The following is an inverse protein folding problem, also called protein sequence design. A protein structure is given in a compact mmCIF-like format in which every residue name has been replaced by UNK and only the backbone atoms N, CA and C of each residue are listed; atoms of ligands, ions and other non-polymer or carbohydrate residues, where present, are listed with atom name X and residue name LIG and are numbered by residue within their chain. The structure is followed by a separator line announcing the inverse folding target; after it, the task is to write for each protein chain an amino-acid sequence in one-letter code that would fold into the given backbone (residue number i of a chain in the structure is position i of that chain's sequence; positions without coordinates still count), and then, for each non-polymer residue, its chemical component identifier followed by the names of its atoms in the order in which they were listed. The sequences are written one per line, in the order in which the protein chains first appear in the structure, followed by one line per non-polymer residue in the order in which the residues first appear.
data_IF_908369909154
#
_entry.id   IF_908369909154
#
_cell.length_a   1.000
_cell.length_b   1.000
_cell.length_c   1.000
_cell.angle_alpha   90.00
_cell.angle_beta   90.00
_cell.angle_gamma   90.00
#
_symmetry.space_group_name_H-M   'P 1'
#
loop_
_entity.id
_entity.type
_entity.pdbx_description
1 polymer ?
#
# COMPACT_ATOMS: atom_id res chain seq x y z
N UNK A 1 19.88 -12.76 16.93
CA UNK A 1 18.25 -12.47 16.95
C UNK A 1 18.03 -14.12 16.07
N UNK A 2 17.40 -15.16 16.92
CA UNK A 2 17.19 -15.97 16.49
C UNK A 2 16.11 -16.03 15.37
N UNK A 3 16.69 -16.25 13.82
CA UNK A 3 15.52 -16.61 12.55
C UNK A 3 14.65 -17.61 13.42
N UNK A 4 13.60 -17.27 13.49
CA UNK A 4 12.20 -18.62 13.02
C UNK A 4 12.12 -18.94 11.88
N UNK A 5 11.85 -20.52 12.01
CA UNK A 5 11.89 -21.05 10.61
C UNK A 5 10.72 -20.59 9.84
N UNK A 6 9.90 -19.29 10.10
CA UNK A 6 8.57 -18.88 9.43
C UNK A 6 8.84 -17.12 8.96
N UNK A 7 10.22 -16.57 9.84
CA UNK A 7 10.42 -15.35 9.01
C UNK A 7 11.56 -15.32 7.98
N UNK A 8 10.30 -14.03 7.43
CA UNK A 8 10.78 -13.32 6.20
C UNK A 8 10.85 -11.63 6.19
N UNK A 9 11.38 -11.09 5.73
CA UNK A 9 10.87 -9.66 5.43
C UNK A 9 10.78 -8.88 4.48
N UNK A 10 9.78 -8.18 4.44
CA UNK A 10 8.56 -7.07 3.26
C UNK A 10 9.79 -6.09 3.34
N UNK A 11 10.53 -5.43 2.62
CA UNK A 11 10.78 -4.22 2.38
C UNK A 11 10.44 -3.39 1.42
N UNK A 12 9.48 -2.18 1.51
CA UNK A 12 9.01 -1.32 0.09
C UNK A 12 9.57 -0.17 0.28
N UNK A 13 9.51 0.90 -0.67
CA UNK A 13 10.08 2.01 -1.17
C UNK A 13 8.99 2.76 -2.08
N UNK A 14 8.04 3.49 -1.85
CA UNK A 14 6.62 3.97 -2.04
C UNK A 14 7.28 5.83 -2.00
N UNK A 15 6.20 6.69 -3.12
CA UNK A 15 6.50 7.80 -3.12
C UNK A 15 5.09 8.24 -2.84
N UNK A 16 3.75 7.70 -3.20
CA UNK A 16 2.56 8.26 -2.91
C UNK A 16 1.92 7.15 -1.54
N UNK A 17 2.14 6.58 -1.19
CA UNK A 17 2.05 5.48 -0.24
C UNK A 17 1.18 4.19 -1.06
N UNK A 18 1.14 4.06 -2.10
CA UNK A 18 1.14 2.88 -2.63
C UNK A 18 1.46 1.29 -2.72
N UNK A 19 3.08 1.17 -2.94
CA UNK A 19 3.81 0.58 -2.30
C UNK A 19 3.93 0.06 -0.92
N UNK A 20 3.40 1.07 -0.27
CA UNK A 20 3.69 0.95 1.29
C UNK A 20 2.16 -0.04 1.48
N UNK A 21 1.01 0.47 0.94
CA UNK A 21 -0.20 -0.38 1.23
C UNK A 21 -0.13 -1.61 0.75
N UNK A 22 0.30 -2.14 -0.39
CA UNK A 22 0.30 -3.26 -0.86
C UNK A 22 1.55 -4.21 0.14
N UNK A 23 2.72 -3.52 0.57
CA UNK A 23 3.59 -4.15 1.23
C UNK A 23 2.86 -4.43 2.78
N UNK A 24 1.96 -3.92 3.05
CA UNK A 24 0.69 -4.24 4.66
C UNK A 24 -0.05 -4.85 4.22
N UNK A 25 -0.85 -5.54 3.07
CA UNK A 25 -1.64 -6.29 2.69
C UNK A 25 -1.27 -7.85 2.84
N UNK A 26 0.70 -7.93 2.30
CA UNK A 26 1.24 -8.70 1.95
C UNK A 26 1.83 -9.19 3.57
N UNK A 27 1.86 -8.32 4.57
CA UNK A 27 1.86 -8.58 5.78
C UNK A 27 1.23 -8.91 6.75
N UNK A 28 -0.35 -8.68 6.40
CA UNK A 28 -1.34 -9.09 7.14
C UNK A 28 -1.98 -11.02 6.71
N UNK A 29 -1.87 -10.66 5.54
CA UNK A 29 -1.65 -12.03 4.71
C UNK A 29 -0.97 -13.12 4.69
N UNK A 30 0.35 -12.87 5.23
CA UNK A 30 1.22 -13.77 5.84
C UNK A 30 1.02 -14.01 7.23
N UNK A 31 0.69 -13.39 8.21
CA UNK A 31 0.23 -13.88 9.84
C UNK A 31 -0.97 -14.26 9.55
N UNK A 32 -2.01 -14.42 8.46
CA UNK A 32 -2.68 -15.09 8.45
C UNK A 32 -2.86 -16.48 8.27
N UNK A 33 -1.52 -16.77 6.54
CA UNK A 33 -1.24 -17.90 6.39
C UNK A 33 -0.17 -18.40 7.21
N UNK A 34 0.61 -18.27 8.78
CA UNK A 34 0.77 -18.83 9.68
C UNK A 34 2.46 -18.10 9.85
N UNK A 35 2.78 -17.33 8.77
CA UNK A 35 3.82 -16.87 8.91
C UNK A 35 4.19 -15.78 9.81
N UNK A 36 5.59 -15.32 10.26
CA UNK A 36 5.79 -14.19 11.19
C UNK A 36 6.68 -13.18 10.29
N UNK A 37 6.68 -12.71 9.43
CA UNK A 37 7.25 -11.57 9.04
C UNK A 37 7.49 -10.43 9.51
N UNK A 38 8.92 -9.77 8.84
CA UNK A 38 9.03 -8.34 9.68
C UNK A 38 9.06 -7.39 8.38
N UNK A 39 8.22 -6.27 8.50
CA UNK A 39 7.77 -5.25 7.45
C UNK A 39 8.87 -4.27 7.76
N UNK A 40 9.83 -3.29 6.56
CA UNK A 40 10.39 -2.09 6.97
C UNK A 40 10.26 -1.01 5.71
N UNK A 41 10.52 0.06 5.75
CA UNK A 41 10.68 0.57 4.72
C UNK A 41 12.13 1.18 3.97
N UNK A 42 12.63 1.00 2.46
CA UNK A 42 13.96 0.57 2.39
C UNK A 42 14.73 2.05 3.02
N UNK A 43 14.15 3.06 3.49
CA UNK A 43 14.86 4.42 4.49
C UNK A 43 15.32 3.68 5.78
N UNK A 44 14.92 2.90 6.07
CA UNK A 44 15.15 2.40 7.75
C UNK A 44 16.36 1.66 7.36
N UNK A 45 17.17 0.88 6.55
CA UNK A 45 18.46 0.35 6.01
C UNK A 45 19.34 0.97 7.23
N UNK A 46 20.31 -0.19 7.98
CA UNK A 46 21.16 -0.43 8.84
C UNK A 46 20.28 0.13 10.33
N UNK A 47 19.43 1.22 10.63
CA UNK A 47 18.63 1.07 11.34
C UNK A 47 18.05 0.18 12.02
N UNK A 48 17.12 -0.61 11.35
CA UNK A 48 15.66 -1.51 11.82
C UNK A 48 16.32 -2.67 10.70
N UNK A 49 17.01 -3.15 9.68
CA UNK A 49 17.54 -4.08 9.07
C UNK A 49 18.85 -4.14 7.96
N UNK A 50 19.79 -5.44 8.03
CA UNK A 50 20.67 -5.07 7.05
C UNK A 50 20.35 -6.70 6.34
N UNK A 51 20.30 -6.56 4.61
CA UNK A 51 20.50 -7.57 4.05
C UNK A 51 21.28 -8.56 4.40
N UNK A 52 22.80 -8.07 4.77
CA UNK A 52 23.95 -9.46 4.60
C UNK A 52 23.37 -10.19 5.84
N UNK A 53 22.28 -10.29 6.79
CA UNK A 53 22.05 -10.81 7.62
C UNK A 53 20.18 -11.32 7.12
N UNK A 54 20.00 -11.09 6.41
CA UNK A 54 18.52 -11.61 6.29
C UNK A 54 18.49 -12.76 4.84
N UNK A 55 18.16 -13.53 4.70
CA UNK A 55 18.10 -15.31 4.22
C UNK A 55 16.90 -14.94 2.81
N UNK A 56 15.59 -14.41 3.37
CA UNK A 56 14.14 -14.07 2.37
C UNK A 56 13.92 -13.14 2.81
N UNK A 57 13.45 -12.50 1.39
CA UNK A 57 13.65 -10.62 1.66
C UNK A 57 12.40 -10.76 0.42
N UNK A 58 11.34 -10.28 0.52
CA UNK A 58 10.29 -9.77 -0.68
C UNK A 58 10.66 -8.06 -0.67
N UNK A 59 10.09 -7.66 -2.11
CA UNK A 59 10.93 -6.30 -1.94
C UNK A 59 9.52 -5.82 -2.90
N UNK A 60 8.50 -4.71 -2.23
CA UNK A 60 7.89 -4.03 -3.23
C UNK A 60 8.07 -2.63 -3.47
N UNK A 61 8.30 -1.80 -4.57
CA UNK A 61 8.96 -0.57 -4.94
C UNK A 61 8.30 -0.60 -6.33
N UNK A 62 7.93 1.52 -5.61
CA UNK A 62 7.58 1.80 -6.66
C UNK A 62 8.57 2.56 -8.06
N UNK A 63 8.33 3.16 -8.66
CA UNK A 63 9.05 3.87 -9.54
C UNK A 63 8.74 5.66 -9.70
N UNK A 64 9.64 6.33 -9.48
CA UNK A 64 9.41 7.85 -9.81
C UNK A 64 9.75 8.43 -11.21
N UNK A 65 10.05 9.20 -11.72
CA UNK A 65 10.28 10.18 -12.90
C UNK A 65 10.70 9.92 -13.92
N UNK A 66 11.62 9.34 -14.16
CA UNK A 66 12.56 9.32 -15.25
C UNK A 66 13.02 7.68 -14.87
N UNK A 67 12.40 6.82 -14.45
CA UNK A 67 13.03 5.40 -14.17
C UNK A 67 13.61 5.22 -12.41
N UNK A 68 13.83 6.51 -11.54
CA UNK A 68 14.34 6.17 -10.66
C UNK A 68 13.34 6.21 -9.70
N UNK A 69 13.67 5.78 -8.48
CA UNK A 69 13.54 5.00 -6.82
C UNK A 69 12.76 6.09 -6.18
N UNK A 70 11.89 5.64 -5.53
CA UNK A 70 10.92 6.88 -4.18
C UNK A 70 12.05 7.48 -3.69
N UNK A 71 11.89 8.30 -2.85
CA UNK A 71 12.66 9.31 -2.26
C UNK A 71 12.78 8.24 -0.61
N UNK A 72 12.24 7.41 -0.38
CA UNK A 72 12.32 6.01 0.49
C UNK A 72 13.28 5.25 -0.19
N UNK A 73 13.44 4.88 -0.53
CA UNK A 73 14.53 3.93 -1.88
C UNK A 73 15.65 4.74 -1.99
N UNK A 74 15.78 5.78 -2.91
CA UNK A 74 16.83 6.24 -2.92
C UNK A 74 18.42 6.37 -2.10
N UNK A 75 17.69 6.39 -0.76
CA UNK A 75 19.60 5.67 0.18
C UNK A 75 19.62 4.39 -0.20
N UNK A 76 19.34 3.37 -0.14
CA UNK A 76 19.31 2.00 -0.56
C UNK A 76 19.40 1.69 -1.49
N UNK A 77 19.41 2.14 -2.44
CA UNK A 77 19.87 1.74 -3.95
C UNK A 77 21.39 2.56 -4.53
N UNK A 78 21.11 3.78 -3.92
CA UNK A 78 22.46 4.72 -3.89
C UNK A 78 23.99 3.73 -3.19
N UNK A 79 23.67 2.95 -2.04
CA UNK A 79 24.11 2.09 -1.50
C UNK A 79 24.15 0.50 -2.34
N UNK A 80 23.47 -0.05 -2.47
CA UNK A 80 23.40 -1.64 -3.60
C UNK A 80 24.19 -0.87 -5.09
N UNK A 81 24.53 -0.08 -5.18
CA UNK A 81 24.88 0.34 -6.91
C UNK A 81 26.57 0.43 -6.39
N UNK A 82 26.89 0.49 -5.12
CA UNK A 82 28.50 1.22 -4.60
C UNK A 82 28.85 -0.39 -5.00
N UNK A 83 30.17 0.15 -5.97
CA UNK A 83 31.39 -0.81 -6.92
C UNK A 83 32.09 -1.39 -5.90
N UNK A 84 32.47 -1.06 -4.40
CA UNK A 84 32.98 -1.77 -2.96
C UNK A 84 32.22 -3.45 -2.81
N UNK A 85 31.10 -3.01 -3.51
CA UNK A 85 30.89 -5.27 -3.15
C UNK A 85 30.96 -5.65 -4.11
N UNK A 86 31.68 -6.88 -3.39
CA UNK A 86 31.97 -8.07 -4.35
C UNK A 86 30.54 -8.54 -5.04
N UNK A 87 30.51 -9.40 -5.92
CA UNK A 87 29.74 -10.07 -6.80
C UNK A 87 28.99 -11.20 -6.04
N UNK A 88 29.42 -11.15 -4.96
CA UNK A 88 29.09 -12.59 -3.92
C UNK A 88 28.60 -12.41 -2.95
N UNK A 89 28.37 -10.75 -2.68
CA UNK A 89 27.85 -10.31 -1.11
C UNK A 89 26.50 -10.73 -0.63
N UNK A 90 25.49 -11.27 -1.42
CA UNK A 90 24.12 -11.55 -1.49
C UNK A 90 24.05 -12.89 -1.79
N UNK A 91 24.89 -13.59 -1.86
CA UNK A 91 24.70 -15.27 -2.67
C UNK A 91 24.12 -15.95 -1.85
N UNK A 92 23.51 -15.89 0.00
CA UNK A 92 22.95 -16.19 0.82
C UNK A 92 21.26 -16.00 0.33
N UNK A 93 21.01 -14.25 0.16
CA UNK A 93 19.78 -13.48 0.04
C UNK A 93 18.92 -14.60 -1.26
N UNK A 94 17.54 -15.21 -0.74
CA UNK A 94 16.77 -15.56 -1.54
C UNK A 94 16.01 -14.42 -1.49
N UNK A 95 15.47 -14.08 -3.05
CA UNK A 95 14.02 -12.80 -2.66
C UNK A 95 12.92 -12.90 -4.07
N UNK A 96 12.59 -11.68 -3.98
CA UNK A 96 11.13 -11.93 -4.31
C UNK A 96 10.78 -10.48 -4.70
N UNK A 97 10.37 -10.37 -5.97
CA UNK A 97 10.09 -8.55 -6.27
C UNK A 97 8.93 -8.30 -6.71
N UNK A 98 7.99 -7.16 -6.46
CA UNK A 98 7.17 -6.77 -6.83
C UNK A 98 6.95 -5.04 -7.33
N UNK A 99 7.66 -4.99 -8.34
CA UNK A 99 7.94 -3.37 -9.23
C UNK A 99 6.66 -2.92 -9.38
N UNK A 100 6.50 -2.12 -8.94
CA UNK A 100 4.79 -1.00 -9.75
C UNK A 100 5.75 0.09 -10.79
N UNK A 101 4.86 -0.03 -11.52
CA UNK A 101 4.81 1.28 -12.90
C UNK A 101 3.83 1.77 -13.63
N UNK A 102 3.87 2.34 -14.47
CA UNK A 102 3.22 2.80 -15.57
C UNK A 102 3.19 2.83 -17.06
N UNK A 103 3.05 2.01 -17.82
CA UNK A 103 3.42 1.89 -19.15
C UNK A 103 3.10 2.89 -20.08
N UNK A 104 2.83 4.09 -19.66
CA UNK A 104 2.94 5.31 -20.20
C UNK A 104 3.77 6.27 -20.10
N UNK A 105 4.83 5.76 -19.42
CA UNK A 105 5.98 5.94 -19.22
C UNK A 105 7.13 5.67 -19.84
N UNK A 106 8.16 5.88 -20.46
CA UNK A 106 9.17 5.60 -21.22
C UNK A 106 9.89 4.24 -20.27
N UNK A 107 10.28 4.31 -18.69
CA UNK A 107 10.72 3.53 -18.49
C UNK A 107 9.98 3.14 -17.28
N UNK A 108 9.18 2.19 -17.41
CA UNK A 108 8.60 1.04 -16.55
C UNK A 108 8.71 0.39 -16.14
N UNK A 109 8.23 0.36 -15.04
CA UNK A 109 9.32 -0.78 -13.83
C UNK A 109 10.62 -0.32 -13.45
N UNK A 110 11.43 1.02 -14.00
CA UNK A 110 12.95 0.99 -14.02
C UNK A 110 13.35 0.77 -12.91
N UNK A 111 13.22 1.31 -12.01
CA UNK A 111 13.54 1.44 -10.47
C UNK A 111 13.48 -0.33 -9.87
N UNK A 112 12.32 -0.68 -9.94
CA UNK A 112 12.16 -2.65 -9.64
C UNK A 112 13.18 -3.47 -10.65
N UNK A 113 13.15 -3.39 -11.90
CA UNK A 113 14.30 -3.89 -12.77
C UNK A 113 15.61 -3.41 -12.12
N UNK A 114 16.38 -2.16 -12.33
CA UNK A 114 17.09 -1.83 -11.67
C UNK A 114 17.83 -2.87 -10.19
N UNK A 115 17.07 -2.53 -9.67
CA UNK A 115 17.57 -3.34 -8.06
C UNK A 115 17.19 -4.72 -8.28
N UNK A 116 16.46 -5.54 -8.95
CA UNK A 116 16.31 -6.22 -9.21
C UNK A 116 17.61 -7.25 -10.02
N UNK A 117 18.19 -6.57 -10.85
CA UNK A 117 18.95 -7.01 -11.74
C UNK A 117 20.22 -6.75 -10.82
N UNK A 118 20.54 -5.65 -10.04
CA UNK A 118 21.59 -5.55 -8.71
C UNK A 118 21.62 -6.40 -7.73
N UNK A 119 20.38 -6.74 -7.78
CA UNK A 119 20.72 -7.90 -6.36
C UNK A 119 21.30 -9.53 -6.73
N UNK A 120 20.98 -9.50 -8.51
CA UNK A 120 21.58 -11.10 -8.59
C UNK A 120 22.90 -11.03 -9.13
N UNK A 121 23.12 -9.81 -9.28
CA UNK A 121 24.93 -9.15 -9.61
C UNK A 121 25.91 -9.66 -8.81
N UNK A 122 24.80 -9.36 -7.30
CA UNK A 122 25.64 -8.91 -5.84
C UNK A 122 24.95 -10.83 -5.61
N UNK A 123 24.90 -11.78 -6.53
CA UNK A 123 24.72 -13.33 -6.16
C UNK A 123 23.43 -13.46 -5.58
N UNK A 124 22.83 -12.57 -5.21
CA UNK A 124 21.14 -12.93 -4.42
C UNK A 124 20.74 -13.78 -5.49
N UNK A 125 19.74 -14.86 -5.48
CA UNK A 125 18.53 -15.38 -5.97
C UNK A 125 17.31 -15.76 -5.62
N UNK A 126 16.20 -15.38 -7.15
CA UNK A 126 15.00 -15.14 -7.18
C UNK A 126 14.69 -16.86 -6.35
N UNK A 127 13.18 -16.29 -5.24
CA UNK A 127 12.60 -17.65 -4.73
C UNK A 127 11.18 -17.77 -5.51
N UNK A 128 11.10 -17.20 -6.39
CA UNK A 128 9.72 -16.37 -7.02
C UNK A 128 9.94 -15.32 -7.88
N UNK A 129 9.09 -15.20 -8.80
CA UNK A 129 9.70 -14.44 -9.93
C UNK A 129 8.66 -13.03 -9.79
N UNK A 130 9.76 -12.00 -10.49
CA UNK A 130 9.49 -10.93 -10.75
C UNK A 130 8.18 -10.00 -11.19
N UNK A 131 7.31 -9.80 -10.18
CA UNK A 131 6.13 -9.05 -11.06
C UNK A 131 6.52 -7.70 -11.28
N UNK A 132 5.61 -7.06 -12.27
CA UNK A 132 5.23 -6.22 -12.70
C UNK A 132 3.89 -5.57 -12.80
N UNK A 133 3.49 -4.58 -11.96
CA UNK A 133 2.36 -4.07 -12.33
C UNK A 133 2.09 -2.17 -12.38
N UNK A 134 1.49 -2.99 -13.55
CA UNK A 134 1.45 -1.24 -14.75
C UNK A 134 -0.05 -0.84 -14.13
N UNK A 135 0.09 0.69 -13.30
CA UNK A 135 -0.74 1.52 -12.87
C UNK A 135 -1.69 2.12 -14.06
N UNK A 136 -1.06 2.36 -15.30
CA UNK A 136 -1.92 2.61 -16.72
C UNK A 136 -3.16 1.79 -17.03
N UNK A 137 -3.32 0.52 -16.98
CA UNK A 137 -4.89 -0.48 -17.01
C UNK A 137 -5.28 -1.21 -15.53
N UNK A 138 -4.46 -0.43 -14.29
CA UNK A 138 -4.78 -0.71 -13.00
C UNK A 138 -3.74 -1.96 -12.39
N UNK A 139 -3.03 -1.30 -11.20
CA UNK A 139 -2.36 -1.90 -10.26
C UNK A 139 -2.61 -3.68 -10.12
N UNK A 140 -3.84 -4.03 -9.53
CA UNK A 140 -4.30 -4.96 -8.71
C UNK A 140 -4.42 -5.88 -9.88
N UNK A 141 -4.40 -5.85 -11.37
CA UNK A 141 -4.28 -7.33 -11.94
C UNK A 141 -3.11 -7.92 -12.02
N UNK A 142 -2.02 -7.00 -11.69
CA UNK A 142 -0.89 -8.04 -11.78
C UNK A 142 -0.32 -8.38 -10.06
N UNK A 143 -1.12 -7.45 -9.10
CA UNK A 143 -0.59 -7.17 -7.71
C UNK A 143 -1.34 -8.54 -7.47
N UNK A 144 -2.58 -8.33 -7.25
CA UNK A 144 -3.46 -9.80 -6.78
C UNK A 144 -2.99 -11.28 -7.33
N UNK A 145 -3.16 -11.28 -8.38
CA UNK A 145 -2.70 -13.28 -8.66
C UNK A 145 -1.02 -13.07 -8.22
N UNK A 146 -0.09 -12.11 -8.02
CA UNK A 146 1.18 -12.08 -7.37
C UNK A 146 1.74 -12.48 -6.09
N UNK A 147 0.70 -11.60 -5.68
CA UNK A 147 -0.11 -11.67 -4.32
C UNK A 147 -0.31 -13.35 -3.84
N UNK A 148 -1.12 -14.03 -4.37
CA UNK A 148 -2.03 -15.36 -4.01
C UNK A 148 -0.75 -16.37 -4.02
N UNK A 149 0.20 -16.49 -5.02
CA UNK A 149 1.09 -17.47 -5.77
C UNK A 149 2.19 -16.94 -4.99
N UNK A 150 2.33 -15.46 -4.11
CA UNK A 150 3.81 -15.57 -3.37
C UNK A 150 3.42 -16.69 -2.26
N UNK A 151 2.43 -17.08 -1.25
CA UNK A 151 2.46 -17.73 -0.10
C UNK A 151 2.61 -19.06 -0.75
N UNK A 152 2.30 -19.56 -1.84
CA UNK A 152 2.63 -21.01 -2.02
C UNK A 152 3.95 -21.28 -2.24
N UNK A 153 4.70 -20.21 -2.53
CA UNK A 153 6.12 -20.40 -2.82
C UNK A 153 7.13 -20.46 -2.11
N UNK A 154 6.73 -19.27 -0.89
CA UNK A 154 7.33 -19.33 0.31
C UNK A 154 7.13 -20.53 1.27
N UNK A 155 5.77 -21.34 0.81
CA UNK A 155 6.09 -22.30 1.53
C UNK A 155 6.93 -23.33 1.18
N UNK A 156 6.95 -23.92 0.04
CA UNK A 156 7.85 -24.41 -1.00
C UNK A 156 9.43 -24.07 -0.54
N UNK A 157 9.85 -22.82 -0.62
CA UNK A 157 10.94 -22.52 -0.20
C UNK A 157 11.50 -22.82 1.26
N UNK A 158 10.86 -22.56 2.18
CA UNK A 158 10.95 -22.89 3.73
C UNK A 158 10.28 -23.91 4.53
N UNK A 159 10.29 -25.16 3.26
CA UNK A 159 9.87 -26.85 3.53
C UNK A 159 9.43 -26.76 4.58
N UNK A 160 7.84 -25.88 4.38
CA UNK A 160 6.73 -25.93 5.31
C UNK A 160 6.03 -26.89 4.57
N UNK A 161 5.57 -28.59 4.94
CA UNK A 161 4.62 -29.53 5.19
C UNK A 161 2.93 -28.50 5.72
N UNK A 162 2.07 -29.29 4.42
CA UNK A 162 0.67 -28.51 4.60
C UNK A 162 -0.06 -28.73 5.49
N UNK A 163 0.51 -29.65 6.92
CA UNK A 163 -0.11 -30.25 7.71
C UNK A 163 -0.63 -29.26 9.21
N UNK A 164 -0.01 -27.75 9.23
CA UNK A 164 0.08 -27.01 10.31
C UNK A 164 -1.28 -26.11 10.21
N UNK A 165 -2.18 -26.17 9.06
CA UNK A 165 -2.92 -25.15 8.75
C UNK A 165 -4.40 -25.61 9.73
N UNK A 166 -4.69 -26.39 9.66
CA UNK A 166 -6.23 -27.85 9.73
C UNK A 166 -6.42 -27.62 11.41
N UNK A 167 -5.40 -27.42 12.12
CA UNK A 167 -5.67 -27.63 13.77
C UNK A 167 -6.26 -26.50 14.47
N UNK A 168 -6.26 -25.16 13.65
CA UNK A 168 -6.44 -24.04 14.69
C UNK A 168 -8.00 -23.64 14.43
N UNK A 169 -8.76 -23.69 13.17
CA UNK A 169 -10.03 -23.28 13.13
C UNK A 169 -10.94 -24.73 12.26
N UNK A 170 -11.33 -25.39 13.19
CA UNK A 170 -12.67 -26.02 13.14
C UNK A 170 -13.23 -27.27 14.60
N UNK A 171 -13.95 -26.76 15.35
CA UNK A 171 -15.00 -27.20 15.62
C UNK A 171 -16.37 -26.31 15.61
N UNK A 172 -17.33 -27.49 14.77
CA UNK A 172 -18.64 -27.02 14.65
C UNK A 172 -19.21 -26.43 12.97
N UNK A 173 -19.49 -27.12 12.13
CA UNK A 173 -20.45 -28.66 11.99
C UNK A 173 -20.60 -29.38 10.36
N UNK A 174 -20.03 -30.75 11.33
CA UNK A 174 -20.29 -30.93 9.75
C UNK A 174 -21.97 -30.82 8.96
N UNK A 175 -21.43 -31.09 7.76
CA UNK A 175 -22.90 -31.48 6.86
C UNK A 175 -21.90 -32.19 5.55
N UNK A 176 -21.89 -33.36 5.54
CA UNK A 176 -21.51 -34.27 4.53
C UNK A 176 -22.34 -33.76 3.02
N UNK A 177 -21.79 -33.63 2.07
CA UNK A 177 -22.28 -33.99 0.45
C UNK A 177 -21.11 -34.63 -0.43
N UNK A 178 -21.11 -35.55 -0.82
CA UNK A 178 -20.66 -36.39 -1.40
C UNK A 178 -19.87 -35.66 -2.79
N UNK A 179 -18.30 -35.39 -2.95
CA UNK A 179 -17.87 -35.40 -4.40
C UNK A 179 -18.15 -36.76 -5.24
N UNK A 180 -18.90 -36.31 -6.21
CA UNK A 180 -18.62 -37.19 -7.45
C UNK A 180 -18.05 -36.12 -8.36
N UNK A 181 -17.00 -37.75 -8.91
CA UNK A 181 -15.85 -37.52 -9.93
C UNK A 181 -16.49 -37.24 -10.91
N UNK A 182 -16.83 -36.41 -11.99
CA UNK A 182 -16.61 -36.07 -13.45
C UNK A 182 -14.83 -35.69 -13.80
N UNK A 183 -14.29 -36.35 -14.56
CA UNK A 183 -13.77 -35.98 -15.85
C UNK A 183 -13.77 -34.42 -16.73
N UNK A 184 -12.54 -34.40 -17.19
CA UNK A 184 -12.45 -32.63 -17.38
C UNK A 184 -13.22 -32.56 -18.51
N UNK A 185 -14.34 -31.14 -18.23
CA UNK A 185 -15.41 -30.92 -19.53
C UNK A 185 -14.27 -29.69 -19.96
N UNK A 186 -14.56 -29.72 -21.11
CA UNK A 186 -13.94 -28.79 -21.99
C UNK A 186 -14.33 -27.16 -21.85
N UNK A 187 -12.97 -26.42 -22.31
CA UNK A 187 -12.94 -25.17 -22.34
C UNK A 187 -14.62 -24.31 -22.48
N UNK A 188 -14.74 -23.59 -21.36
CA UNK A 188 -16.26 -22.62 -22.01
C UNK A 188 -15.77 -21.71 -21.91
N UNK A 189 -16.44 -21.27 -23.02
CA UNK A 189 -16.39 -19.84 -23.76
C UNK A 189 -16.39 -18.54 -22.70
N UNK A 190 -15.25 -17.82 -22.26
CA UNK A 190 -15.24 -16.54 -21.85
C UNK A 190 -15.87 -15.52 -23.13
N UNK A 191 -16.54 -15.05 -23.19
CA UNK A 191 -17.59 -14.22 -23.96
C UNK A 191 -16.32 -12.52 -23.96
N UNK A 192 -15.53 -12.53 -24.63
CA UNK A 192 -14.69 -11.37 -25.00
C UNK A 192 -16.05 -10.11 -25.53
N UNK A 193 -15.63 -9.25 -24.77
CA UNK A 193 -16.39 -7.78 -25.28
C UNK A 193 -16.08 -7.27 -26.30
N UNK A 194 -16.26 -6.57 -27.35
CA UNK A 194 -16.24 -6.08 -28.85
C UNK A 194 -16.78 -5.05 -28.65
N UNK A 195 -16.21 -4.15 -29.91
CA UNK A 195 -17.25 -2.91 -30.26
C UNK A 195 -18.56 -3.00 -30.89
N UNK A 196 -19.06 -4.24 -31.05
CA UNK A 196 -20.33 -4.34 -31.74
C UNK A 196 -21.21 -5.55 -30.70
N UNK A 197 -20.25 -5.62 -29.28
CA UNK A 197 -20.98 -6.90 -28.54
C UNK A 197 -20.64 -6.19 -27.28
N UNK A 198 -21.26 -5.52 -25.99
CA UNK A 198 -21.39 -5.38 -24.48
C UNK A 198 -21.52 -6.79 -23.64
N UNK A 199 -20.66 -6.77 -22.57
CA UNK A 199 -20.42 -7.84 -22.02
C UNK A 199 -22.27 -7.83 -21.11
N UNK A 200 -22.89 -8.85 -20.14
CA UNK A 200 -23.94 -9.01 -19.78
C UNK A 200 -23.48 -7.17 -18.81
N UNK A 201 -24.70 -6.50 -18.25
CA UNK A 201 -24.89 -5.38 -17.35
C UNK A 201 -24.29 -5.38 -15.96
N UNK A 202 -22.71 -4.68 -15.71
CA UNK A 202 -22.92 -4.79 -14.70
C UNK A 202 -23.45 -4.85 -13.33
N UNK A 203 -24.68 -4.50 -13.32
CA UNK A 203 -25.98 -4.64 -12.25
C UNK A 203 -26.35 -6.03 -11.94
N UNK A 204 -25.66 -7.28 -13.20
CA UNK A 204 -26.09 -8.44 -12.67
C UNK A 204 -24.64 -9.43 -12.74
N UNK A 205 -23.97 -8.81 -12.48
CA UNK A 205 -22.57 -9.31 -11.62
C UNK A 205 -22.18 -9.29 -10.50
N UNK A 206 -21.71 -10.62 -9.83
CA UNK A 206 -22.05 -10.69 -8.56
C UNK A 206 -20.89 -10.22 -8.26
N UNK A 207 -21.33 -8.51 -7.11
CA UNK A 207 -19.94 -7.90 -6.85
C UNK A 207 -19.62 -8.57 -6.34
N UNK A 208 -18.40 -8.85 -5.74
CA UNK A 208 -17.53 -9.64 -5.24
C UNK A 208 -16.93 -8.31 -4.20
N UNK A 209 -17.31 -7.66 -3.24
CA UNK A 209 -17.36 -6.58 -2.56
C UNK A 209 -16.71 -7.24 -0.96
N UNK A 210 -15.36 -6.87 -1.15
CA UNK A 210 -13.97 -7.30 -0.10
C UNK A 210 -14.63 -7.19 1.15
N UNK A 211 -14.14 -7.86 2.17
CA UNK A 211 -14.87 -8.69 3.66
C UNK A 211 -14.29 -7.22 4.28
N UNK A 212 -14.97 -6.51 4.76
CA UNK A 212 -14.29 -5.06 6.17
C UNK A 212 -13.87 -6.16 7.10
N UNK A 213 -12.32 -5.49 7.09
CA UNK A 213 -11.65 -6.50 7.88
C UNK A 213 -11.76 -6.23 9.62
N UNK A 214 -11.39 -7.23 10.24
CA UNK A 214 -11.84 -7.36 11.84
C UNK A 214 -11.25 -6.15 12.34
N UNK A 215 -11.92 -5.13 13.14
CA UNK A 215 -11.81 -3.49 13.95
C UNK A 215 -11.13 -4.09 15.12
N UNK A 216 -9.79 -3.72 14.84
CA UNK A 216 -8.87 -3.29 15.71
C UNK A 216 -8.43 -2.34 16.78
N UNK A 217 -9.29 -1.39 16.00
CA UNK A 217 -9.32 0.02 16.55
C UNK A 217 -10.35 0.42 17.51
N UNK A 218 -10.58 1.05 18.66
CA UNK A 218 -11.59 1.41 19.48
C UNK A 218 -11.27 2.91 19.89
N UNK A 219 -12.61 3.65 19.69
CA UNK A 219 -12.64 5.13 19.91
C UNK A 219 -12.86 5.44 21.47
N UNK A 220 -12.01 5.86 21.98
CA UNK A 220 -11.63 6.61 23.56
C UNK A 220 -12.40 8.21 23.27
N UNK A 221 -13.69 8.27 23.47
CA UNK A 221 -14.12 10.12 24.23
C UNK A 221 -13.40 10.74 24.95
N UNK A 222 -12.76 11.97 24.89
CA UNK A 222 -12.24 12.93 25.57
C UNK A 222 -13.43 14.28 25.96
N UNK A 223 -13.43 13.98 27.47
CA UNK A 223 -14.01 15.26 27.66
C UNK A 223 -13.82 16.85 27.34
N UNK A 224 -15.16 17.99 27.35
CA UNK A 224 -14.80 18.73 26.08
C UNK A 224 -13.97 20.14 27.14
N UNK A 225 -13.18 19.97 28.00
CA UNK A 225 -12.56 20.39 29.07
C UNK A 225 -10.93 20.17 28.82
N UNK A 226 -10.60 18.95 27.99
CA UNK A 226 -9.04 18.19 27.49
C UNK A 226 -8.33 19.62 26.64
N UNK A 227 -7.71 19.90 27.13
CA UNK A 227 -6.34 20.52 26.28
C UNK A 227 -6.30 20.12 25.22
N UNK A 228 -6.49 20.41 24.13
CA UNK A 228 -6.03 19.79 22.74
C UNK A 228 -4.78 20.86 22.25
N UNK A 229 -3.92 19.81 22.70
CA UNK A 229 -2.70 20.21 21.36
C UNK A 229 -2.82 20.01 19.65
N UNK A 230 -3.64 20.73 19.21
CA UNK A 230 -3.87 20.63 17.69
C UNK A 230 -1.87 20.08 16.96
N UNK A 231 -2.27 18.65 16.99
CA UNK A 231 -0.79 18.05 16.18
C UNK A 231 -0.57 18.73 14.77
N UNK A 232 0.45 19.13 14.64
CA UNK A 232 1.49 19.40 13.45
C UNK A 232 0.53 18.58 12.37
N UNK A 233 0.15 18.74 11.30
CA UNK A 233 -0.34 17.74 10.00
C UNK A 233 0.89 17.35 9.99
N UNK A 234 1.08 15.75 9.85
CA UNK A 234 2.37 15.14 9.13
C UNK A 234 1.83 14.34 8.17
N UNK A 235 2.15 14.78 6.73
CA UNK A 235 1.29 13.92 5.45
C UNK A 235 2.38 12.51 5.67
N UNK A 236 2.12 11.87 5.22
CA UNK A 236 3.11 10.16 5.22
C UNK A 236 4.23 10.96 3.77
N UNK A 237 3.97 11.59 3.14
CA UNK A 237 4.02 11.59 1.87
C UNK A 237 5.18 12.95 1.86
N UNK A 238 5.12 13.93 3.12
CA UNK A 238 5.70 15.12 2.62
C UNK A 238 7.25 15.13 3.52
N UNK A 239 8.08 16.26 2.74
CA UNK A 239 9.04 15.76 2.65
C UNK A 239 9.14 16.60 4.11
N UNK A 240 8.70 18.16 3.90
CA UNK A 240 8.83 19.19 4.79
C UNK A 240 7.64 18.94 5.61
N UNK A 241 7.33 20.18 6.61
CA UNK A 241 6.31 20.26 7.46
C UNK A 241 5.39 21.18 6.23
N UNK A 242 4.33 20.60 6.99
CA UNK A 242 2.65 20.63 5.77
C UNK A 242 2.69 22.49 6.17
N UNK A 243 2.38 23.58 5.45
CA UNK A 243 2.04 24.99 5.61
C UNK A 243 1.04 25.25 4.65
N UNK A 244 0.63 26.11 5.35
CA UNK A 244 -0.66 27.16 4.65
C UNK A 244 0.00 28.20 4.01
N UNK A 245 -0.25 28.33 2.78
CA UNK A 245 -0.05 29.20 1.59
C UNK A 245 -1.21 29.84 1.16
N UNK A 246 -1.22 31.41 1.09
CA UNK A 246 -2.54 31.98 0.71
C UNK A 246 -2.48 31.74 -0.78
N UNK A 247 -3.71 31.66 -1.40
CA UNK A 247 -4.00 31.39 -3.08
C UNK A 247 -4.28 33.54 -3.41
N UNK A 248 -3.32 33.54 -3.99
CA UNK A 248 -3.03 34.71 -4.43
C UNK A 248 -4.34 35.24 -5.78
N UNK A 249 -3.86 33.71 -6.68
CA UNK A 249 -4.96 33.94 -8.00
C UNK A 249 -4.78 33.03 -8.09
N UNK A 250 -6.47 32.90 -8.69
CA UNK A 250 -7.13 30.98 -9.28
C UNK A 250 -7.26 31.42 -10.87
N UNK A 251 -6.67 31.35 -11.75
CA UNK A 251 -6.99 31.90 -13.20
C UNK A 251 -7.57 30.48 -13.58
N UNK A 252 -8.37 30.27 -14.70
CA UNK A 252 -9.18 29.19 -15.33
C UNK A 252 -8.26 29.54 -16.80
N UNK A 253 -7.43 28.73 -16.96
CA UNK A 253 -6.86 28.80 -18.59
C UNK A 253 -7.35 28.26 -19.73
N UNK A 254 -8.62 27.45 -19.54
CA UNK A 254 -8.81 26.89 -20.59
C UNK A 254 -10.44 27.72 -20.69
N UNK A 255 -11.56 27.81 -22.01
CA UNK A 255 -12.46 28.55 -22.03
C UNK A 255 -13.34 27.93 -22.43
N UNK A 256 -13.36 26.80 -23.12
CA UNK A 256 -14.36 25.81 -23.42
C UNK A 256 -14.54 24.31 -22.44
N UNK A 257 -15.89 24.40 -21.99
CA UNK A 257 -16.46 23.38 -21.28
C UNK A 257 -16.10 22.03 -21.34
N UNK A 258 -15.54 21.54 -22.73
CA UNK A 258 -15.14 20.36 -23.35
C UNK A 258 -13.81 20.07 -22.75
N UNK A 259 -13.04 20.91 -22.58
CA UNK A 259 -11.99 20.70 -22.43
C UNK A 259 -11.70 20.68 -21.26
N UNK A 260 -11.06 19.89 -20.23
CA UNK A 260 -10.97 19.46 -18.52
C UNK A 260 -10.06 20.78 -18.60
N UNK A 261 -10.39 21.37 -16.88
CA UNK A 261 -10.87 22.57 -16.20
C UNK A 261 -9.01 22.50 -16.00
N UNK A 262 -8.56 23.27 -16.88
CA UNK A 262 -7.05 23.91 -16.01
C UNK A 262 -6.87 24.93 -15.25
N UNK A 263 -6.58 25.23 -14.19
CA UNK A 263 -6.15 26.34 -13.31
C UNK A 263 -4.83 26.73 -13.22
N UNK A 264 -4.42 28.37 -13.12
CA UNK A 264 -3.07 29.11 -12.56
C UNK A 264 -3.67 29.42 -11.38
N UNK A 265 -2.59 29.11 -10.74
CA UNK A 265 -2.39 28.73 -9.06
C UNK A 265 -1.42 30.02 -8.77
N UNK A 266 -1.86 30.98 -8.29
CA UNK A 266 -0.45 31.60 -7.44
C UNK A 266 -0.69 31.57 -6.30
N UNK A 267 0.22 30.95 -5.29
CA UNK A 267 0.23 31.29 -4.19
C UNK A 267 1.67 31.93 -3.14
N UNK A 268 0.94 32.70 -2.40
CA UNK A 268 1.96 33.09 -1.29
C UNK A 268 2.43 32.82 -0.73
N UNK A 269 4.03 32.20 -0.63
CA UNK A 269 4.65 31.43 0.15
C UNK A 269 5.89 32.81 0.88
N UNK A 270 5.57 34.07 1.30
CA UNK A 270 6.26 35.10 2.00
C UNK A 270 6.29 35.29 3.41
N UNK A 271 5.13 34.38 3.90
CA UNK A 271 4.56 34.04 5.12
C UNK A 271 5.76 32.79 6.02
N UNK A 272 6.55 32.35 4.68
CA UNK A 272 6.70 30.78 4.87
C UNK A 272 8.31 31.23 4.63
N UNK A 273 9.52 30.88 5.35
CA UNK A 273 10.98 30.51 4.85
C UNK A 273 10.82 29.46 3.86
N UNK A 274 10.62 29.07 2.84
CA UNK A 274 10.90 28.04 1.75
C UNK A 274 11.80 28.10 0.64
N UNK A 275 12.81 27.73 0.73
CA UNK A 275 13.83 27.40 -1.07
C UNK A 275 12.90 26.72 -1.52
N UNK A 276 12.68 27.08 -3.06
CA UNK A 276 12.60 26.29 -4.27
C UNK A 276 13.53 26.94 -4.98
N UNK A 277 13.48 26.54 -6.64
CA UNK A 277 13.96 26.43 -7.64
C UNK A 277 12.98 26.21 -8.57
N UNK A 278 13.21 26.59 -10.06
CA UNK A 278 12.19 26.09 -10.75
C UNK A 278 12.23 24.95 -11.48
N UNK A 279 11.45 24.01 -11.69
CA UNK A 279 11.28 22.06 -11.88
C UNK A 279 11.25 21.86 -10.56
N UNK A 280 10.76 22.28 -9.58
CA UNK A 280 10.73 21.44 -8.09
C UNK A 280 9.51 21.39 -8.13
N UNK A 281 9.17 20.26 -7.43
CA UNK A 281 7.62 19.93 -7.28
C UNK A 281 6.55 20.15 -6.18
N UNK A 282 5.71 20.63 -5.98
CA UNK A 282 4.66 20.96 -4.60
C UNK A 282 3.83 19.89 -4.62
N UNK A 283 3.84 19.09 -3.27
CA UNK A 283 2.47 18.74 -2.80
C UNK A 283 1.55 19.62 -2.00
N UNK A 284 0.37 19.22 -2.51
CA UNK A 284 -1.07 19.93 -2.10
C UNK A 284 -1.85 18.95 -0.94
N UNK A 285 -2.15 19.16 -0.03
CA UNK A 285 -2.71 18.55 0.83
C UNK A 285 -4.45 18.77 0.52
N UNK A 286 -5.18 18.01 -0.18
CA UNK A 286 -6.60 18.22 -0.55
C UNK A 286 -7.43 17.01 0.48
N UNK A 287 -8.06 18.32 0.60
CA UNK A 287 -9.80 17.78 1.64
C UNK A 287 -10.49 16.87 1.32
N UNK A 288 -11.21 16.13 1.61
CA UNK A 288 -12.59 16.23 1.17
C UNK A 288 -13.38 16.80 1.21
N UNK A 289 -14.93 17.02 0.54
CA UNK A 289 -15.62 17.74 0.26
C UNK A 289 -16.49 17.62 1.25
N UNK A 290 -16.81 18.66 2.28
CA UNK A 290 -18.23 18.85 3.20
C UNK A 290 -19.06 17.88 2.92
N UNK A 291 -19.82 17.86 1.44
CA UNK A 291 -20.79 17.19 1.23
C UNK A 291 -20.52 15.97 1.14
N UNK A 292 -19.46 15.18 0.58
CA UNK A 292 -19.19 13.47 0.89
C UNK A 292 -19.07 12.94 2.22
N UNK A 293 -18.64 13.94 3.22
CA UNK A 293 -18.01 13.78 4.78
C UNK A 293 -19.98 13.83 5.23
N UNK A 294 -20.98 15.09 5.17
CA UNK A 294 -22.18 14.72 5.56
C UNK A 294 -22.86 13.50 5.39
N UNK A 295 -22.54 12.91 3.60
CA UNK A 295 -23.14 11.84 3.42
C UNK A 295 -22.91 10.47 3.81
N UNK A 296 -21.19 10.51 4.22
CA UNK A 296 -20.58 8.81 4.76
C UNK A 296 -21.03 9.37 6.30
N UNK A 297 -21.00 10.06 7.08
CA UNK A 297 -21.71 10.41 8.43
C UNK A 297 -23.06 9.59 8.60
N UNK A 298 -24.01 10.37 7.69
CA UNK A 298 -25.30 9.95 7.63
C UNK A 298 -25.55 8.65 7.25
N UNK A 299 -24.60 8.14 6.41
CA UNK A 299 -24.88 6.73 5.86
C UNK A 299 -24.65 5.42 6.23
N UNK A 300 -23.62 6.05 7.81
CA UNK A 300 -23.02 5.01 8.62
C UNK A 300 -23.52 5.40 10.08
N UNK A 301 -24.58 6.08 9.83
CA UNK A 301 -25.97 6.67 11.03
C UNK A 301 -24.61 7.53 12.34
N UNK A 302 -23.54 8.16 12.38
CA UNK A 302 -22.80 8.45 13.31
C UNK A 302 -23.01 9.29 14.15
N UNK A 303 -23.74 10.09 14.73
CA UNK A 303 -24.28 10.97 15.70
C UNK A 303 -23.69 11.48 16.29
N UNK A 304 -22.43 11.51 17.02
CA UNK A 304 -21.28 12.13 17.49
C UNK A 304 -19.80 12.31 16.54
N UNK A 305 -20.41 12.57 15.00
CA UNK A 305 -18.74 12.88 14.39
C UNK A 305 -18.08 13.97 14.54
N UNK A 306 -18.43 15.18 15.46
CA UNK A 306 -17.77 16.39 15.44
C UNK A 306 -17.33 16.48 17.26
N UNK A 307 -17.55 15.06 18.03
CA UNK A 307 -17.25 15.11 19.56
C UNK A 307 -15.81 14.61 19.17
N UNK A 308 -15.11 15.42 20.14
CA UNK A 308 -13.20 14.95 20.01
C UNK A 308 -13.48 13.34 20.83
N UNK A 309 -12.18 12.77 20.27
CA UNK A 309 -11.74 11.53 20.17
C UNK A 309 -10.26 11.06 20.18
N UNK A 310 -10.01 10.08 21.05
CA UNK A 310 -8.77 9.26 20.64
C UNK A 310 -8.67 8.04 19.99
N UNK A 311 -7.67 7.54 19.62
CA UNK A 311 -7.61 6.17 19.24
C UNK A 311 -7.14 5.33 19.95
N UNK A 312 -7.35 4.13 20.39
CA UNK A 312 -6.57 2.87 21.17
C UNK A 312 -6.58 1.62 20.29
N UNK A 313 -5.86 1.29 20.75
CA UNK A 313 -5.75 -0.63 20.58
C UNK A 313 -6.52 -1.30 21.06
N UNK A 314 -7.93 -1.95 20.63
CA UNK A 314 -8.35 -3.32 21.29
C UNK A 314 -7.75 -4.30 21.63
N UNK A 315 -7.74 -4.31 23.05
CA UNK A 315 -6.85 -5.79 24.01
C UNK A 315 -7.19 -6.93 23.55
N UNK A 316 -8.80 -7.17 22.93
CA UNK A 316 -8.74 -8.33 22.24
C UNK A 316 -8.67 -8.48 20.68
N UNK A 317 -7.62 -7.73 20.30
CA UNK A 317 -7.53 -7.41 18.56
C UNK A 317 -6.56 -8.99 18.25
N UNK A 318 -7.10 -10.07 17.13
CA UNK A 318 -6.62 -10.65 16.63
C UNK A 318 -5.59 -9.90 15.63
N UNK A 319 -5.04 -8.72 15.24
CA UNK A 319 -4.56 -8.01 13.89
C UNK A 319 -2.98 -8.47 15.00
N UNK A 320 -1.77 -8.97 14.64
CA UNK A 320 -0.59 -8.68 14.87
C UNK A 320 -0.04 -7.69 14.29
N UNK A 321 1.08 -7.43 15.37
CA UNK A 321 1.68 -5.63 15.92
C UNK A 321 0.66 -4.72 15.49
N UNK A 322 -0.73 -4.39 15.88
CA UNK A 322 -1.51 -2.98 15.82
C UNK A 322 -0.65 -1.89 15.71
N UNK A 323 -1.13 -0.69 15.23
CA UNK A 323 -0.59 0.27 15.12
C UNK A 323 -1.51 1.16 15.06
N UNK A 324 -1.80 2.70 15.29
CA UNK A 324 -2.63 3.64 15.43
C UNK A 324 -1.76 4.14 13.90
N UNK A 325 -2.66 4.46 12.44
CA UNK A 325 -2.28 4.96 11.09
C UNK A 325 -1.38 6.26 11.76
N UNK A 326 -0.54 6.33 11.29
CA UNK A 326 0.82 7.12 11.46
C UNK A 326 0.14 8.80 10.82
N UNK A 327 -0.95 8.59 9.76
CA UNK A 327 -1.60 9.80 8.93
C UNK A 327 -2.17 9.86 9.55
N UNK A 328 -3.18 9.58 10.95
CA UNK A 328 -4.28 9.97 11.32
C UNK A 328 -3.94 10.42 12.61
N UNK A 329 -4.36 11.60 12.93
CA UNK A 329 -3.99 12.95 13.67
C UNK A 329 -4.92 12.86 14.52
N UNK A 330 -4.34 12.84 15.86
CA UNK A 330 -5.23 12.67 17.46
C UNK A 330 -4.33 13.31 18.37
N UNK A 331 -5.27 14.06 18.86
CA UNK A 331 -7.14 13.74 19.44
C UNK A 331 -7.31 14.78 18.30
N UNK A 332 -8.84 13.93 17.79
CA UNK A 332 -9.87 14.70 16.78
C UNK A 332 -10.85 14.25 16.57
N UNK A 333 -11.77 14.47 15.80
CA UNK A 333 -13.27 14.33 15.52
C UNK A 333 -13.34 13.35 14.75
N UNK A 334 -14.15 12.47 14.58
CA UNK A 334 -14.42 11.76 13.25
C UNK A 334 -14.66 12.21 11.84
N UNK A 335 -15.78 13.65 12.11
CA UNK A 335 -16.03 14.61 11.08
C UNK A 335 -14.19 14.72 10.42
N UNK A 336 -13.19 15.63 11.19
CA UNK A 336 -11.98 15.88 10.88
C UNK A 336 -11.16 14.79 10.26
N UNK A 337 -11.29 13.50 10.65
CA UNK A 337 -10.52 12.79 10.08
C UNK A 337 -10.61 11.99 8.84
N UNK A 338 -12.34 11.85 8.54
CA UNK A 338 -12.86 11.79 6.90
C UNK A 338 -12.33 13.29 5.99
N UNK A 339 -12.48 14.52 7.06
CA UNK A 339 -12.19 15.83 6.01
C UNK A 339 -10.71 15.47 5.46
N UNK A 340 -9.46 15.04 6.62
CA UNK A 340 -8.32 15.75 5.67
C UNK A 340 -7.28 14.44 6.06
N UNK A 341 -7.81 12.99 7.25
CA UNK A 341 -6.56 11.79 6.75
C UNK A 341 -7.24 11.08 6.46
N UNK A 342 -7.99 10.89 5.65
CA UNK A 342 -8.52 9.57 4.77
C UNK A 342 -9.08 9.89 3.26
N UNK A 343 -8.02 9.18 2.63
CA UNK A 343 -8.93 8.82 1.35
C UNK A 343 -10.43 7.55 1.33
N UNK A 344 -11.31 8.40 0.70
CA UNK A 344 -12.57 7.30 0.64
C UNK A 344 -13.16 7.51 -0.27
N UNK A 345 -12.66 7.98 -1.77
CA UNK A 345 -12.58 8.17 -2.93
C UNK A 345 -12.38 7.28 -4.19
N UNK A 346 -10.54 7.00 -3.43
CA UNK A 346 -10.11 5.69 -3.93
C UNK A 346 -10.83 4.88 -4.05
N UNK A 347 -10.75 3.66 -4.46
CA UNK A 347 -11.08 2.10 -5.25
C UNK A 347 -11.01 1.85 -3.55
N UNK A 348 -12.16 0.71 -2.98
CA UNK A 348 -11.51 0.11 -1.72
C UNK A 348 -10.72 -1.13 -2.27
N UNK A 349 -10.05 -1.24 -1.44
CA UNK A 349 -8.69 -2.25 -1.61
C UNK A 349 -9.16 -3.72 -0.98
N UNK A 350 -9.51 -4.76 -1.30
CA UNK A 350 -9.34 -6.44 -0.93
C UNK A 350 -9.08 -6.71 0.28
#
# INVERSE_FOLDING_TARGET
MTQSKNDFLILYGSQTGQAQAISEEIFDKAHKEGFSPRRFCLSMIEKKFSLIKENLVVFVCSTTGEGEPPDTASKFFRRLKKKTLANNHLEHLRFAFLALGDSNYTNFCACGKNIDARLLDLGAKHFYDTGYADDAVGLEIAVEPWIENLFPALRKHLNMSQTEVAEKGMNDTQQNEEKEVKEPVKAEDKQESSLYKSIDSLSSAALKIPSCPDSYLEIERLDADTEIKEAKPRHPSAETDVFEALVKSAKRLTNDPLVKKTLQLELDTLSNDFDFQPGDSFGIVCHNTNSDVDYLIQRLEISDADEQMTLKIKKETKKKAPTIPEHINIPSSIRKILTDDVDFRAVPRK
#
